data_IF_629624423896
#
_entry.id   IF_629624423896
#
_cell.length_a   1.000
_cell.length_b   1.000
_cell.length_c   1.000
_cell.angle_alpha   90.00
_cell.angle_beta   90.00
_cell.angle_gamma   90.00
#
_symmetry.space_group_name_H-M   'P 1'
#
loop_
_entity.id
_entity.type
_entity.pdbx_description
1 polymer ?
#
# COMPACT_ATOMS: atom_id res chain seq x y z
N UNK A 1 18.98 -4.52 -11.52
CA UNK A 1 18.85 -3.96 -9.63
C UNK A 1 17.37 -3.79 -8.88
N UNK A 2 17.46 -4.41 -7.69
CA UNK A 2 16.20 -4.17 -7.19
C UNK A 2 16.69 -3.63 -6.00
N UNK A 3 15.82 -2.02 -5.59
CA UNK A 3 15.86 -1.99 -4.24
C UNK A 3 15.17 -1.85 -3.23
N UNK A 4 14.90 -2.16 -1.96
CA UNK A 4 13.95 -2.31 -0.91
C UNK A 4 14.83 -1.33 0.23
N UNK A 5 13.52 -0.36 0.81
CA UNK A 5 14.00 0.37 1.42
C UNK A 5 13.18 0.80 2.25
N UNK A 6 13.44 -0.07 3.66
CA UNK A 6 12.08 0.27 4.98
C UNK A 6 12.81 1.22 6.09
N UNK A 7 11.95 2.03 6.57
CA UNK A 7 11.65 2.91 7.41
C UNK A 7 11.14 3.09 8.56
N UNK A 8 11.42 2.86 9.88
CA UNK A 8 10.70 3.48 10.64
C UNK A 8 10.69 4.84 11.27
N UNK A 9 9.45 5.84 11.20
CA UNK A 9 9.53 6.84 11.03
C UNK A 9 9.44 7.48 12.50
N UNK A 10 8.22 6.28 13.45
CA UNK A 10 8.59 6.34 14.55
C UNK A 10 7.59 4.55 15.00
N UNK A 11 7.41 4.60 16.25
CA UNK A 11 7.10 3.77 16.96
C UNK A 11 5.75 3.01 16.12
N UNK A 12 4.56 3.63 15.58
CA UNK A 12 3.29 3.48 14.63
C UNK A 12 3.11 3.83 13.41
N UNK A 13 4.94 4.41 12.88
CA UNK A 13 4.59 4.74 11.68
C UNK A 13 6.11 3.59 10.69
N UNK A 14 5.48 3.25 9.62
CA UNK A 14 6.84 2.24 9.03
C UNK A 14 6.28 2.74 7.50
N UNK A 15 7.83 3.29 6.64
CA UNK A 15 7.33 3.36 5.09
C UNK A 15 8.26 2.38 4.72
N UNK A 16 7.63 1.71 3.22
CA UNK A 16 8.76 0.92 2.48
C UNK A 16 8.80 1.40 1.11
N UNK A 17 9.87 1.79 0.55
CA UNK A 17 9.85 2.07 -0.97
C UNK A 17 10.62 0.52 -1.17
N UNK A 18 10.08 0.27 -2.63
CA UNK A 18 10.79 -0.74 -3.55
C UNK A 18 10.84 -0.35 -4.87
N UNK A 19 12.31 -0.41 -5.24
CA UNK A 19 11.94 -0.02 -6.99
C UNK A 19 13.37 -0.69 -7.37
N UNK A 20 12.55 -0.90 -8.80
CA UNK A 20 13.31 -1.85 -9.77
C UNK A 20 13.78 -1.20 -10.73
N UNK A 21 15.41 -1.31 -11.27
CA UNK A 21 15.92 -0.35 -12.11
C UNK A 21 16.87 -1.46 -12.90
N UNK A 22 16.68 -1.12 -14.53
CA UNK A 22 16.99 -1.88 -15.67
C UNK A 22 18.53 -0.73 -15.41
N UNK A 23 19.55 -1.58 -15.16
CA UNK A 23 21.08 -1.12 -15.31
C UNK A 23 21.29 -0.52 -16.76
N UNK A 24 20.94 -1.81 -17.70
CA UNK A 24 21.77 -1.45 -19.19
C UNK A 24 20.42 -0.51 -20.28
N UNK A 25 19.12 -0.68 -19.71
CA UNK A 25 18.41 0.11 -20.53
C UNK A 25 18.14 1.49 -20.02
N UNK A 26 19.01 1.59 -18.85
CA UNK A 26 18.78 3.06 -17.56
C UNK A 26 17.63 3.34 -16.83
N UNK A 27 16.70 2.51 -17.01
CA UNK A 27 15.38 2.91 -17.01
C UNK A 27 14.50 2.19 -15.65
N UNK A 28 13.79 2.93 -15.30
CA UNK A 28 13.07 2.68 -13.64
C UNK A 28 11.93 1.75 -14.30
N UNK A 29 12.04 0.32 -14.15
CA UNK A 29 10.82 -1.13 -14.45
C UNK A 29 9.51 -0.30 -13.60
N UNK A 30 9.58 -0.52 -12.28
CA UNK A 30 9.12 -0.53 -11.33
C UNK A 30 9.29 0.31 -9.87
N UNK A 31 8.23 0.94 -9.41
CA UNK A 31 8.02 1.44 -8.36
C UNK A 31 7.04 1.38 -7.16
N UNK A 32 7.14 0.94 -6.12
CA UNK A 32 5.90 1.07 -5.04
C UNK A 32 6.62 1.68 -3.70
N UNK A 33 5.61 2.04 -2.96
CA UNK A 33 5.60 3.05 -1.53
C UNK A 33 4.31 2.00 -1.13
N UNK A 34 5.16 2.03 0.42
CA UNK A 34 3.77 1.48 1.34
C UNK A 34 4.24 2.01 2.71
N UNK A 35 2.97 2.80 3.31
CA UNK A 35 2.92 3.45 4.18
C UNK A 35 2.41 2.50 5.32
N UNK A 36 2.73 2.15 6.42
CA UNK A 36 1.42 1.46 7.48
C UNK A 36 1.79 2.49 8.82
N UNK A 37 0.22 3.02 9.02
CA UNK A 37 0.35 3.22 10.53
C UNK A 37 -0.68 2.90 11.50
N UNK A 38 0.19 2.65 12.27
CA UNK A 38 -0.87 2.01 13.88
C UNK A 38 -1.41 2.80 14.74
N UNK A 39 -2.66 3.08 14.53
CA UNK A 39 -3.46 3.73 15.65
C UNK A 39 -4.19 3.27 16.15
N UNK A 40 -3.60 2.32 17.50
CA UNK A 40 -3.99 1.45 18.17
C UNK A 40 -4.86 0.65 17.66
N UNK A 41 -6.20 1.13 17.71
CA UNK A 41 -7.24 0.52 17.68
C UNK A 41 -8.05 0.08 16.02
N UNK A 42 -7.36 1.17 15.13
CA UNK A 42 -6.75 0.74 13.77
C UNK A 42 -5.68 0.85 13.45
N UNK A 43 -5.71 0.19 11.94
CA UNK A 43 -5.15 0.61 11.54
C UNK A 43 -5.15 1.38 9.66
N UNK A 44 -4.36 1.68 9.50
CA UNK A 44 -4.04 1.97 8.06
C UNK A 44 -2.81 1.41 7.30
N UNK A 45 -3.34 1.31 5.95
CA UNK A 45 -2.16 0.49 5.02
C UNK A 45 -2.20 1.81 3.65
N UNK A 46 -1.42 2.21 3.27
CA UNK A 46 -1.15 2.85 1.87
C UNK A 46 -0.38 1.88 0.94
N UNK A 47 -0.90 1.19 0.01
CA UNK A 47 -0.07 1.02 -0.78
C UNK A 47 -0.37 1.76 -1.85
N UNK A 48 1.23 2.71 -2.74
CA UNK A 48 1.28 3.50 -4.19
C UNK A 48 2.36 3.08 -4.67
N UNK A 49 1.52 2.65 -6.59
CA UNK A 49 2.51 2.34 -7.31
C UNK A 49 2.27 3.52 -8.23
N UNK A 50 2.69 4.37 -8.82
CA UNK A 50 2.62 5.68 -9.42
C UNK A 50 3.09 5.05 -10.86
N UNK A 51 3.30 4.00 -11.41
CA UNK A 51 2.71 3.52 -13.03
C UNK A 51 3.45 2.18 -13.16
N UNK A 52 3.30 1.86 -14.29
CA UNK A 52 3.78 0.08 -14.55
C UNK A 52 2.92 -0.61 -14.57
N UNK A 53 2.83 -1.67 -14.73
CA UNK A 53 1.89 -3.01 -14.48
C UNK A 53 1.50 -2.86 -13.03
N UNK A 54 0.11 -2.24 -12.72
CA UNK A 54 -0.45 -2.50 -11.30
C UNK A 54 -0.42 -1.32 -11.07
N UNK A 55 -0.27 0.39 -11.31
CA UNK A 55 -0.33 1.47 -11.37
C UNK A 55 -1.61 1.86 -10.66
N UNK A 56 -1.41 2.37 -9.35
CA UNK A 56 -2.88 2.92 -8.79
C UNK A 56 -2.66 2.96 -7.27
N UNK A 57 -3.87 3.63 -6.30
CA UNK A 57 -3.57 3.65 -5.39
C UNK A 57 -4.20 2.69 -4.74
N UNK A 58 -3.46 2.32 -3.12
CA UNK A 58 -4.78 1.07 -2.51
C UNK A 58 -4.85 1.41 -1.27
N UNK A 59 -5.91 2.40 -0.77
CA UNK A 59 -5.64 2.88 0.96
C UNK A 59 -6.75 1.33 1.27
N UNK A 60 -6.19 1.18 2.46
CA UNK A 60 -7.02 0.21 3.68
C UNK A 60 -7.02 0.67 4.81
N UNK A 61 -8.28 0.83 5.72
CA UNK A 61 -8.16 1.06 7.04
C UNK A 61 -9.28 0.29 8.01
N UNK A 62 -8.77 -0.74 8.47
CA UNK A 62 -9.56 -1.74 9.15
C UNK A 62 -9.20 -1.41 11.34
N UNK A 63 -10.74 -1.79 11.86
CA UNK A 63 -10.32 -2.33 12.80
C UNK A 63 -9.69 -3.39 13.10
N UNK A 64 -8.60 -3.10 14.11
CA UNK A 64 -7.56 -4.23 14.66
C UNK A 64 -8.51 -5.55 15.54
N UNK A 65 -9.72 -4.98 16.39
CA UNK A 65 -10.53 -5.78 17.09
C UNK A 65 -11.20 -6.59 16.40
N UNK A 66 -11.23 -8.18 16.94
CA UNK A 66 -11.60 -8.94 16.23
C UNK A 66 -13.29 -8.79 16.93
N UNK A 67 -14.17 -7.75 17.76
CA UNK A 67 -15.04 -8.04 17.84
C UNK A 67 -15.69 -6.90 17.57
N UNK A 68 -15.27 -6.00 16.72
CA UNK A 68 -15.52 -4.63 16.31
C UNK A 68 -15.42 -5.12 14.36
N UNK A 69 -15.48 -5.96 13.90
CA UNK A 69 -15.59 -6.58 12.23
C UNK A 69 -16.54 -5.98 11.65
N UNK A 70 -17.38 -5.62 12.04
CA UNK A 70 -18.76 -5.09 11.51
C UNK A 70 -18.53 -3.63 10.77
N UNK A 71 -17.33 -2.78 11.22
CA UNK A 71 -17.01 -1.66 10.25
C UNK A 71 -16.15 -1.64 9.72
N UNK A 72 -15.93 -2.38 8.62
CA UNK A 72 -15.05 -2.52 7.50
C UNK A 72 -15.47 -1.67 5.92
N UNK A 73 -14.69 -0.13 6.18
CA UNK A 73 -14.67 0.40 4.91
C UNK A 73 -13.45 -0.07 4.06
N UNK A 74 -14.15 -0.51 2.71
CA UNK A 74 -12.94 -0.71 2.21
C UNK A 74 -13.23 -0.12 0.58
N UNK A 75 -12.98 1.10 0.63
CA UNK A 75 -12.57 1.51 -0.74
C UNK A 75 -11.34 1.66 -1.74
N UNK A 76 -12.05 1.15 -3.12
CA UNK A 76 -11.20 0.35 -4.43
C UNK A 76 -10.88 1.28 -5.30
N UNK A 77 -10.33 2.11 -5.40
CA UNK A 77 -9.79 3.00 -6.52
C UNK A 77 -9.70 1.91 -7.72
N UNK A 78 -10.18 2.63 -9.43
CA UNK A 78 -9.36 1.63 -10.42
C UNK A 78 -10.26 0.82 -10.92
N UNK A 79 -10.05 0.08 -11.87
CA UNK A 79 -11.01 -0.64 -12.80
C UNK A 79 -11.38 -1.73 -12.00
N UNK A 80 -10.79 -2.43 -11.01
CA UNK A 80 -11.87 -2.96 -10.16
C UNK A 80 -13.37 -3.04 -9.63
N UNK A 81 -13.79 -1.81 -10.29
CA UNK A 81 -14.96 -1.93 -9.70
C UNK A 81 -16.26 -2.50 -10.08
N UNK A 82 -15.86 -3.55 -10.74
CA UNK A 82 -17.04 -4.67 -11.19
C UNK A 82 -16.99 -5.46 -10.19
N UNK A 83 -17.57 -5.58 -8.99
CA UNK A 83 -18.03 -6.87 -8.52
C UNK A 83 -17.08 -6.50 -7.19
N UNK A 84 -18.07 -5.66 -6.30
CA UNK A 84 -18.57 -5.82 -4.94
C UNK A 84 -20.24 -6.59 -5.00
N UNK A 85 -20.19 -7.59 -5.37
CA UNK A 85 -21.41 -8.61 -4.87
C UNK A 85 -21.68 -8.13 -3.42
N UNK A 86 -22.42 -7.96 -2.75
CA UNK A 86 -23.30 -8.36 -1.40
C UNK A 86 -23.83 -9.48 -1.54
#
# INVERSE_FOLDING_TARGET
MNTNTTLQVTTNWRIQHNARFDLENQSLVNQSFSIYRDLHCWEMSISWTPGGYGQGIYIRINVKSPTLKDLKLEERGGIFQRRAKF
#
